data_IF_465059216905
#
_entry.id   IF_465059216905
#
_cell.length_a   1.000
_cell.length_b   1.000
_cell.length_c   1.000
_cell.angle_alpha   90.00
_cell.angle_beta   90.00
_cell.angle_gamma   90.00
#
_symmetry.space_group_name_H-M   'P 1'
#
loop_
_entity.id
_entity.type
_entity.pdbx_description
1 polymer ?
#
# COMPACT_ATOMS: atom_id res chain seq x y z
N UNK A 1 1.52 -4.69 10.66
CA UNK A 1 1.63 -6.37 10.15
C UNK A 1 0.46 -6.29 9.55
N UNK A 2 -0.63 -5.18 9.52
CA UNK A 2 -2.12 -5.70 9.49
C UNK A 2 -1.88 -5.73 7.26
N UNK A 3 -1.04 -5.33 6.55
CA UNK A 3 -1.27 -5.73 5.29
C UNK A 3 -0.85 -7.11 4.73
N UNK A 4 -1.32 -7.36 3.79
CA UNK A 4 -1.71 -8.70 3.27
C UNK A 4 0.08 -9.19 2.88
N UNK A 5 0.35 -10.40 3.03
CA UNK A 5 1.63 -10.72 2.94
C UNK A 5 2.95 -10.49 4.00
N UNK A 6 2.77 -9.37 4.52
CA UNK A 6 3.40 -9.04 5.27
C UNK A 6 3.80 -9.57 6.84
N UNK A 7 5.18 -10.12 7.06
CA UNK A 7 4.87 -10.90 8.23
C UNK A 7 5.60 -9.96 9.42
N UNK A 8 5.70 -10.44 10.62
CA UNK A 8 6.29 -10.10 12.07
C UNK A 8 7.84 -9.04 11.10
N UNK A 9 8.69 -10.63 10.45
CA UNK A 9 10.10 -9.96 10.22
C UNK A 9 9.85 -9.42 8.64
N UNK A 10 9.29 -9.35 7.97
CA UNK A 10 9.30 -8.37 6.87
C UNK A 10 8.62 -6.89 7.74
N UNK A 11 7.91 -6.68 8.56
CA UNK A 11 7.48 -5.29 9.36
C UNK A 11 8.93 -5.02 10.01
N UNK A 12 9.27 -5.81 10.95
CA UNK A 12 10.29 -5.39 11.46
C UNK A 12 11.50 -5.31 10.76
N UNK A 13 12.03 -6.09 10.01
CA UNK A 13 12.85 -5.39 8.74
C UNK A 13 12.85 -4.10 8.02
N UNK A 14 11.44 -3.95 7.74
CA UNK A 14 11.00 -2.47 7.02
C UNK A 14 11.50 -1.19 7.99
N UNK A 15 10.77 -1.50 9.60
CA UNK A 15 10.80 -0.38 10.15
C UNK A 15 12.11 -0.14 10.65
N UNK A 16 13.11 -1.25 10.85
CA UNK A 16 14.72 -0.82 10.77
C UNK A 16 15.06 -0.06 9.54
N UNK A 17 14.47 -0.75 8.60
CA UNK A 17 15.25 0.15 7.67
C UNK A 17 14.81 1.72 7.17
N UNK A 18 13.74 1.73 7.57
CA UNK A 18 12.98 3.15 7.42
C UNK A 18 13.24 4.16 8.87
N UNK A 19 12.88 3.46 9.59
CA UNK A 19 13.61 3.99 10.91
C UNK A 19 12.39 5.16 11.71
N UNK A 20 12.39 6.62 11.67
CA UNK A 20 11.49 7.42 11.28
C UNK A 20 11.29 7.81 10.13
N UNK A 21 9.45 7.71 9.95
CA UNK A 21 8.86 8.00 9.09
C UNK A 21 8.87 9.82 8.29
N UNK A 22 9.26 10.14 9.24
CA UNK A 22 9.25 11.40 9.31
C UNK A 22 9.90 11.99 8.07
N UNK A 23 11.44 10.96 7.70
CA UNK A 23 12.42 11.65 6.77
C UNK A 23 12.26 11.34 5.66
N UNK A 24 10.98 10.80 4.94
CA UNK A 24 10.09 10.17 4.20
C UNK A 24 8.79 11.94 3.64
N UNK A 25 9.03 13.00 2.88
CA UNK A 25 8.27 14.02 3.00
C UNK A 25 6.71 13.53 2.24
N UNK A 26 7.27 12.04 1.20
CA UNK A 26 6.30 11.71 0.40
C UNK A 26 6.41 10.02 -0.10
N UNK A 27 5.61 9.06 -0.11
CA UNK A 27 5.69 8.11 -0.31
C UNK A 27 6.21 7.81 -1.52
N UNK A 28 7.06 8.55 -2.62
CA UNK A 28 7.79 8.60 -3.63
C UNK A 28 8.89 9.03 -3.43
N UNK A 29 9.48 9.09 -2.38
CA UNK A 29 10.95 9.18 -1.34
C UNK A 29 11.22 8.04 -0.56
N UNK A 30 10.27 7.34 -0.13
CA UNK A 30 9.93 6.06 0.54
C UNK A 30 10.83 4.87 -0.34
N UNK A 31 9.70 4.56 -1.32
CA UNK A 31 10.06 4.26 -2.48
C UNK A 31 11.62 4.38 -3.33
N UNK A 32 11.92 5.32 -3.73
CA UNK A 32 13.13 5.67 -3.91
C UNK A 32 14.41 5.06 -3.29
N UNK A 33 14.22 5.70 -1.46
CA UNK A 33 15.07 4.69 -0.60
C UNK A 33 15.20 3.37 -0.96
N UNK A 34 14.17 2.87 -0.77
CA UNK A 34 14.65 1.02 -1.05
C UNK A 34 14.61 0.46 -2.18
N UNK A 35 14.97 1.72 -3.66
CA UNK A 35 15.35 1.21 -4.63
C UNK A 35 14.08 0.40 -5.36
N UNK A 36 13.00 0.57 -5.57
CA UNK A 36 11.69 -0.11 -6.04
C UNK A 36 11.30 1.17 -7.11
N UNK A 37 12.09 2.11 -7.58
CA UNK A 37 11.49 3.29 -8.47
C UNK A 37 12.72 2.58 -10.25
N UNK A 38 11.68 2.24 -10.78
CA UNK A 38 12.10 2.07 -12.16
C UNK A 38 13.45 3.20 -12.56
N UNK A 39 14.57 2.82 -13.25
CA UNK A 39 15.87 3.34 -14.05
C UNK A 39 15.04 4.72 -14.96
N UNK A 40 15.02 5.59 -15.26
CA UNK A 40 14.81 6.15 -16.30
C UNK A 40 15.64 6.18 -17.17
N UNK A 41 15.96 6.49 -18.23
CA UNK A 41 16.64 6.46 -19.61
C UNK A 41 16.22 7.74 -20.19
N UNK A 42 16.60 9.28 -20.26
CA UNK A 42 15.83 10.23 -21.26
C UNK A 42 17.19 10.89 -21.99
N UNK A 43 17.37 10.99 -23.02
CA UNK A 43 18.53 11.18 -23.99
C UNK A 43 17.94 12.43 -24.52
N UNK A 44 17.86 14.40 -24.30
CA UNK A 44 17.24 15.38 -25.04
C UNK A 44 16.15 15.27 -24.92
N UNK A 45 15.17 15.48 -25.95
CA UNK A 45 13.90 15.23 -26.62
C UNK A 45 12.74 14.18 -26.23
N UNK A 46 13.96 13.00 -26.70
CA UNK A 46 13.42 11.68 -26.80
C UNK A 46 12.46 11.39 -25.71
N UNK A 47 11.44 10.64 -26.15
CA UNK A 47 10.75 9.73 -24.90
C UNK A 47 11.55 8.90 -24.08
N UNK A 48 11.29 9.69 -22.53
CA UNK A 48 11.48 8.64 -21.50
C UNK A 48 11.15 7.40 -21.58
N UNK A 49 12.40 6.18 -21.63
CA UNK A 49 11.96 4.98 -21.49
C UNK A 49 12.55 4.75 -19.90
N UNK A 50 11.26 3.64 -19.36
CA UNK A 50 11.66 3.12 -18.14
C UNK A 50 12.51 1.66 -18.07
N UNK A 51 13.37 1.50 -17.58
CA UNK A 51 14.41 0.50 -17.12
C UNK A 51 13.76 -0.93 -15.92
N UNK A 52 14.72 -1.45 -15.69
CA UNK A 52 14.32 -2.02 -14.18
C UNK A 52 14.70 -1.09 -13.10
N UNK A 53 14.37 -1.75 -11.60
CA UNK A 53 14.37 -1.20 -10.82
C UNK A 53 15.39 -0.88 -10.33
N UNK A 54 16.10 0.76 -9.76
CA UNK A 54 17.52 1.17 -8.89
C UNK A 54 18.09 0.05 -8.31
N UNK A 55 17.37 -0.77 -7.39
CA UNK A 55 17.96 -1.34 -6.62
C UNK A 55 19.75 -1.08 -5.73
N UNK A 56 19.45 0.74 -5.40
CA UNK A 56 19.48 1.44 -4.58
C UNK A 56 18.58 1.14 -2.84
N UNK A 57 19.86 1.37 -2.00
CA UNK A 57 19.45 1.25 -0.65
C UNK A 57 19.29 -0.13 -0.16
N UNK A 58 18.28 -0.66 1.10
CA UNK A 58 18.69 -1.50 1.25
C UNK A 58 18.43 -2.48 1.03
N UNK A 59 18.67 -3.54 0.70
CA UNK A 59 18.51 -5.17 -0.14
C UNK A 59 17.67 -6.13 0.51
N UNK A 60 17.61 -5.89 1.94
CA UNK A 60 17.33 -7.07 2.45
C UNK A 60 15.63 -6.61 2.59
N UNK A 61 15.32 -5.23 3.09
CA UNK A 61 14.27 -4.56 2.94
C UNK A 61 13.28 -5.17 1.81
N UNK A 62 13.85 -4.48 0.93
CA UNK A 62 13.33 -4.93 -0.81
C UNK A 62 13.18 -6.14 -0.72
N UNK A 63 14.03 -7.01 -0.51
CA UNK A 63 14.19 -8.80 -0.47
C UNK A 63 12.66 -9.16 -0.10
N UNK A 64 12.41 -8.93 1.37
CA UNK A 64 11.70 -9.26 1.90
C UNK A 64 10.08 -8.52 1.63
N UNK A 65 10.71 -7.00 1.19
CA UNK A 65 9.06 -7.21 0.29
C UNK A 65 8.60 -7.29 -0.71
N UNK A 66 9.79 -7.43 -1.55
CA UNK A 66 9.18 -8.39 -2.88
C UNK A 66 8.62 -9.64 -2.56
N UNK A 67 8.57 -10.56 -1.45
CA UNK A 67 8.58 -11.65 -0.88
C UNK A 67 6.74 -11.83 -0.29
N UNK A 68 6.74 -10.46 0.16
CA UNK A 68 5.93 -10.20 0.77
C UNK A 68 4.80 -9.85 -0.38
N UNK A 69 4.87 -9.21 -1.58
CA UNK A 69 4.31 -8.79 -2.70
C UNK A 69 3.71 -10.14 -3.41
N UNK A 70 4.43 -11.38 -3.44
CA UNK A 70 3.80 -12.36 -3.71
C UNK A 70 3.02 -12.89 -3.15
N UNK A 71 2.83 -12.67 -1.71
CA UNK A 71 1.83 -13.51 -0.99
C UNK A 71 0.91 -12.51 -1.14
N UNK A 72 0.55 -11.03 -1.08
CA UNK A 72 -0.26 -10.13 -1.35
C UNK A 72 -0.74 -10.35 -2.57
N UNK A 73 -0.29 -10.52 -3.49
CA UNK A 73 -1.21 -11.17 -5.19
C UNK A 73 -1.85 -11.86 -5.25
N UNK A 74 -1.50 -13.34 -4.36
CA UNK A 74 -2.24 -14.34 -3.98
C UNK A 74 -3.28 -14.24 -3.20
N UNK A 75 -3.99 -13.42 -2.54
CA UNK A 75 -4.37 -12.93 -1.36
C UNK A 75 -5.33 -12.16 -2.12
N UNK A 76 -6.82 -12.35 -1.88
CA UNK A 76 -7.91 -12.08 -2.27
C UNK A 76 -7.73 -10.44 -1.51
N UNK A 77 -8.03 -10.23 -2.58
CA UNK A 77 -8.75 -8.10 -2.01
C UNK A 77 -7.51 -7.46 -3.27
N UNK A 78 -7.96 -6.19 -3.11
CA UNK A 78 -7.59 -4.94 -4.22
C UNK A 78 -6.47 -5.41 -4.81
N UNK A 79 -5.04 -5.48 -4.29
CA UNK A 79 -3.80 -5.76 -4.13
C UNK A 79 -3.56 -6.92 -5.12
N UNK A 80 -4.50 -7.94 -5.16
CA UNK A 80 -4.58 -9.13 -6.09
C UNK A 80 -4.88 -8.34 -7.77
N UNK A 81 -6.55 -7.72 -7.60
CA UNK A 81 -6.81 -7.43 -8.96
C UNK A 81 -5.95 -6.58 -9.52
N UNK A 82 -4.95 -5.88 -8.78
CA UNK A 82 -3.78 -4.66 -8.90
C UNK A 82 -3.02 -5.48 -9.62
N UNK A 83 -2.63 -6.69 -9.24
CA UNK A 83 -1.72 -7.45 -9.73
C UNK A 83 -1.68 -8.28 -10.80
N UNK A 84 -2.82 -8.66 -11.13
CA UNK A 84 -3.89 -9.92 -12.02
C UNK A 84 -3.73 -8.76 -13.28
N UNK A 85 -4.12 -7.35 -12.84
CA UNK A 85 -4.08 -6.40 -14.19
C UNK A 85 -2.46 -6.17 -14.63
N UNK A 86 -1.73 -5.85 -14.00
CA UNK A 86 -0.61 -5.62 -14.29
C UNK A 86 -0.09 -7.33 -15.04
N UNK A 87 0.07 -8.34 -14.87
CA UNK A 87 0.53 -9.50 -14.73
C UNK A 87 -0.08 -9.49 -16.54
N UNK A 88 -1.25 -9.36 -16.61
CA UNK A 88 -1.84 -9.31 -17.91
C UNK A 88 -1.52 -8.62 -19.29
N UNK A 89 -0.51 -7.49 -18.37
CA UNK A 89 0.12 -6.68 -19.79
C UNK A 89 1.66 -6.78 -19.82
N UNK A 90 2.25 -7.09 -18.27
CA UNK A 90 3.94 -6.57 -18.26
C UNK A 90 4.28 -8.17 -17.70
N UNK A 91 3.61 -9.14 -17.52
CA UNK A 91 4.29 -10.73 -16.88
C UNK A 91 3.68 -10.57 -15.26
N UNK A 92 4.22 -11.89 -14.88
CA UNK A 92 4.51 -11.83 -13.65
C UNK A 92 5.37 -11.19 -12.25
N UNK A 93 6.63 -11.46 -12.97
CA UNK A 93 7.79 -10.28 -12.11
C UNK A 93 7.59 -9.14 -11.94
N UNK A 94 7.02 -8.67 -12.86
CA UNK A 94 6.95 -7.09 -13.04
C UNK A 94 5.45 -6.73 -12.24
N UNK A 95 4.60 -7.92 -12.25
CA UNK A 95 3.68 -7.49 -11.69
C UNK A 95 3.81 -7.58 -9.71
N UNK A 96 4.99 -8.63 -9.50
CA UNK A 96 5.36 -8.64 -8.47
C UNK A 96 6.00 -7.06 -7.60
N UNK A 97 6.92 -7.09 -8.57
CA UNK A 97 7.56 -5.46 -8.51
C UNK A 97 6.56 -4.14 -8.13
N UNK A 98 5.81 -4.37 -9.36
CA UNK A 98 4.57 -3.10 -8.65
C UNK A 98 3.47 -3.03 -7.16
N UNK A 99 3.37 -4.47 -7.46
CA UNK A 99 2.50 -4.89 -5.86
C UNK A 99 3.69 -4.16 -4.59
N UNK A 100 5.08 -4.65 -4.70
CA UNK A 100 6.03 -4.32 -4.08
C UNK A 100 6.02 -3.18 -3.61
N UNK A 101 6.35 -2.47 -4.29
CA UNK A 101 6.13 -0.98 -4.82
C UNK A 101 4.55 -0.04 -3.88
N UNK A 102 3.60 -0.64 -4.29
CA UNK A 102 2.49 -0.31 -3.86
C UNK A 102 2.38 -0.68 -2.25
N UNK A 103 3.05 -1.88 -1.97
CA UNK A 103 2.81 -2.41 -0.30
C UNK A 103 3.86 -1.05 0.49
N UNK A 104 4.45 -0.48 -0.26
CA UNK A 104 5.73 0.93 0.54
C UNK A 104 4.75 1.73 0.27
N UNK A 105 3.95 2.12 -0.79
CA UNK A 105 3.22 3.05 -0.86
C UNK A 105 2.27 3.04 0.27
N UNK A 106 1.13 2.34 0.62
CA UNK A 106 0.03 1.75 1.60
C UNK A 106 0.86 1.75 2.72
N UNK A 107 1.99 1.03 2.85
CA UNK A 107 3.03 1.10 4.46
C UNK A 107 3.32 2.74 4.85
N UNK A 108 3.36 3.54 3.93
CA UNK A 108 4.06 5.30 4.00
C UNK A 108 2.74 5.81 4.72
N UNK A 109 1.57 5.69 4.37
CA UNK A 109 0.33 6.47 4.39
C UNK A 109 -0.10 5.98 5.71
N UNK A 110 -0.06 4.37 6.13
CA UNK A 110 -0.27 3.79 7.29
C UNK A 110 0.65 4.25 8.47
N UNK A 111 1.99 4.38 8.16
CA UNK A 111 2.55 4.96 9.46
C UNK A 111 2.91 6.29 9.33
N UNK A 112 2.32 7.07 8.44
CA UNK A 112 2.70 8.52 8.38
C UNK A 112 0.66 9.25 9.14
N UNK A 113 -0.09 8.32 9.32
CA UNK A 113 -1.10 8.39 9.76
C UNK A 113 -2.03 7.82 11.35
N UNK A 114 -1.08 6.48 11.59
CA UNK A 114 -1.22 5.94 12.59
C UNK A 114 -2.02 5.02 12.06
N UNK A 115 -2.62 4.61 11.44
CA UNK A 115 -4.14 3.95 11.00
C UNK A 115 -3.91 2.47 10.61
N UNK A 116 -4.75 1.44 10.55
CA UNK A 116 -4.08 0.30 10.14
C UNK A 116 -4.57 -0.35 8.72
N UNK A 117 -4.55 -1.18 8.11
CA UNK A 117 -4.89 -1.19 6.60
C UNK A 117 -6.78 -1.60 7.14
N UNK A 118 -7.54 -1.03 5.99
CA UNK A 118 -8.68 -0.96 5.69
C UNK A 118 -9.42 -2.42 5.27
N UNK A 119 -8.66 -3.27 4.77
CA UNK A 119 -8.84 -4.63 4.01
C UNK A 119 -8.08 -5.69 4.79
N UNK A 120 -8.03 -5.15 6.24
CA UNK A 120 -7.22 -6.18 7.34
C UNK A 120 -8.10 -7.62 7.22
N UNK A 121 -7.64 -8.75 7.10
CA UNK A 121 -8.43 -10.07 7.92
C UNK A 121 -8.07 -10.54 9.31
N UNK A 122 -8.70 -9.98 10.15
CA UNK A 122 -8.84 -10.10 11.52
C UNK A 122 -8.33 -11.29 11.76
N UNK A 123 -9.04 -12.83 11.62
CA UNK A 123 -8.58 -14.36 11.88
C UNK A 123 -6.43 -14.09 11.18
N UNK A 124 -6.41 -13.47 10.00
CA UNK A 124 -5.00 -14.01 9.84
C UNK A 124 -4.24 -12.63 10.46
N UNK A 125 -4.83 -11.43 11.13
CA UNK A 125 -3.83 -10.97 12.02
C UNK A 125 -3.70 -11.80 13.07
N UNK A 126 -4.60 -11.84 13.86
CA UNK A 126 -4.57 -12.45 14.82
C UNK A 126 -2.97 -13.85 15.00
N UNK A 127 -3.08 -14.44 13.47
CA UNK A 127 -2.05 -15.70 13.98
C UNK A 127 -1.02 -14.99 13.64
N UNK A 128 -0.71 -13.95 13.06
CA UNK A 128 0.26 -12.98 13.03
C UNK A 128 1.16 -12.91 14.19
N UNK A 129 0.25 -12.21 15.14
CA UNK A 129 0.43 -11.60 16.40
C UNK A 129 0.82 -12.94 16.96
N UNK A 130 -0.10 -13.81 17.00
CA UNK A 130 0.07 -15.15 17.98
C UNK A 130 1.62 -15.50 17.45
N UNK A 131 2.00 -15.87 16.28
CA UNK A 131 3.42 -16.27 15.56
C UNK A 131 4.93 -15.75 16.23
N UNK A 132 4.27 -14.09 16.62
CA UNK A 132 5.28 -13.13 16.93
C UNK A 132 5.42 -13.28 18.34
N UNK A 133 4.11 -13.25 18.78
CA UNK A 133 4.48 -13.64 20.75
C UNK A 133 5.04 -14.96 21.23
N UNK A 134 4.74 -16.38 19.89
CA UNK A 134 5.87 -17.40 20.52
C UNK A 134 7.35 -17.17 19.94
N UNK A 135 7.42 -16.36 19.06
CA UNK A 135 8.95 -15.96 19.02
C UNK A 135 9.57 -15.31 20.02
N UNK A 136 8.39 -14.39 20.56
CA UNK A 136 8.99 -14.28 22.14
C UNK A 136 9.13 -14.77 23.24
N UNK A 137 8.90 -16.22 22.60
CA UNK A 137 8.88 -16.53 24.11
C UNK A 137 7.45 -17.28 24.60
N UNK A 138 6.52 -16.80 24.34
CA UNK A 138 5.23 -16.72 24.80
C UNK A 138 4.61 -18.05 24.65
N UNK A 139 4.11 -18.87 25.76
CA UNK A 139 4.01 -20.10 25.96
C UNK A 139 2.90 -20.79 24.56
N UNK A 140 3.20 -21.87 24.52
CA UNK A 140 2.15 -23.21 23.74
C UNK A 140 1.53 -23.54 24.77
N UNK A 141 0.26 -23.36 23.81
CA UNK A 141 -1.00 -24.10 24.13
C UNK A 141 -0.78 -25.96 24.06
N UNK A 142 -1.15 -26.26 25.02
CA UNK A 142 -0.58 -27.85 25.20
C UNK A 142 -2.07 -28.53 24.79
N UNK A 143 -1.90 -29.40 23.91
CA UNK A 143 -2.82 -30.24 23.60
C UNK A 143 -2.73 -30.07 21.66
N UNK A 144 -2.92 -28.74 21.51
CA UNK A 144 -2.80 -28.24 19.76
C UNK A 144 -1.83 -28.40 18.92
N UNK A 145 -2.28 -29.48 18.24
CA UNK A 145 -1.09 -29.73 17.05
C UNK A 145 -0.27 -28.50 16.31
N UNK A 146 -0.58 -27.52 16.04
CA UNK A 146 -0.73 -25.97 15.84
C UNK A 146 -1.02 -24.79 16.65
N UNK A 147 0.04 -24.77 17.29
CA UNK A 147 0.14 -23.51 18.36
C UNK A 147 -0.11 -21.98 17.57
N UNK A 148 0.04 -21.99 16.32
CA UNK A 148 0.08 -20.64 15.74
C UNK A 148 -1.58 -20.51 15.49
N UNK A 149 -2.92 -21.69 15.24
CA UNK A 149 -3.97 -21.45 14.43
C UNK A 149 -4.51 -20.98 16.06
N UNK A 150 -4.62 -19.43 15.62
CA UNK A 150 -6.37 -19.44 16.22
C UNK A 150 -7.93 -19.56 15.86
N UNK A 151 -8.60 -20.04 16.54
CA UNK A 151 -9.71 -20.37 16.12
C UNK A 151 -10.57 -19.31 15.68
N UNK A 152 -10.97 -19.40 14.41
CA UNK A 152 -11.95 -18.41 14.14
C UNK A 152 -13.02 -19.38 13.58
N UNK A 153 -14.16 -19.11 13.92
CA UNK A 153 -15.44 -19.91 13.39
C UNK A 153 -15.37 -19.82 12.02
N UNK A 154 -15.90 -21.04 11.56
CA UNK A 154 -16.27 -21.17 10.16
C UNK A 154 -16.88 -20.28 9.30
N UNK A 155 -17.92 -19.51 10.14
CA UNK A 155 -18.91 -18.67 9.36
C UNK A 155 -17.75 -16.72 9.62
N UNK A 156 -17.20 -16.79 10.37
CA UNK A 156 -16.04 -15.74 10.21
C UNK A 156 -15.40 -15.97 9.40
N UNK A 157 -14.73 -16.80 9.00
CA UNK A 157 -13.93 -17.04 7.77
C UNK A 157 -14.47 -16.65 6.51
N UNK A 158 -15.66 -16.98 6.25
CA UNK A 158 -16.61 -16.61 5.08
C UNK A 158 -17.11 -15.61 4.96
N UNK A 159 -17.34 -14.66 6.06
CA UNK A 159 -17.56 -13.50 6.32
C UNK A 159 -16.30 -12.60 5.67
N UNK A 160 -15.17 -12.72 6.15
CA UNK A 160 -13.74 -11.98 5.49
C UNK A 160 -13.68 -12.38 4.49
N UNK A 161 -13.66 -13.58 3.74
CA UNK A 161 -13.19 -14.09 2.60
C UNK A 161 -14.52 -13.36 1.31
N UNK A 162 -16.11 -13.17 2.36
CA UNK A 162 -16.69 -12.28 1.07
C UNK A 162 -16.24 -11.21 1.43
N UNK A 163 -16.44 -10.00 2.21
CA UNK A 163 -15.53 -8.65 2.25
C UNK A 163 -14.16 -8.48 1.64
N UNK A 164 -13.25 -9.20 1.63
CA UNK A 164 -12.14 -9.50 0.80
C UNK A 164 -12.34 -9.51 -0.53
N UNK A 165 -13.36 -10.33 -0.93
CA UNK A 165 -13.69 -10.24 -2.21
C UNK A 165 -14.51 -9.19 -3.04
N UNK A 166 -15.38 -8.83 -2.64
CA UNK A 166 -16.59 -7.06 -2.25
C UNK A 166 -15.42 -6.53 -3.04
N UNK A 167 -14.29 -6.05 -2.26
CA UNK A 167 -13.70 -5.11 -2.16
C UNK A 167 -12.41 -5.27 -3.19
N UNK A 168 -12.20 -6.23 -4.03
CA UNK A 168 -11.17 -7.10 -5.09
C UNK A 168 -12.47 -6.42 -5.64
N UNK A 169 -13.55 -6.78 -6.28
CA UNK A 169 -14.39 -6.55 -7.10
C UNK A 169 -14.66 -4.65 -7.01
N UNK A 170 -15.14 -4.22 -6.29
CA UNK A 170 -15.08 -2.77 -5.90
C UNK A 170 -13.63 -2.16 -6.80
N UNK A 171 -12.46 -2.73 -6.45
CA UNK A 171 -11.51 -2.26 -7.02
C UNK A 171 -11.68 -1.87 -8.29
N UNK A 172 -11.59 -3.38 -8.76
CA UNK A 172 -12.17 -3.82 -10.24
C UNK A 172 -13.32 -3.06 -11.13
N UNK A 173 -14.10 -2.50 -10.96
CA UNK A 173 -15.20 -1.94 -11.47
C UNK A 173 -14.55 -0.24 -11.22
N UNK A 174 -13.70 0.20 -10.08
CA UNK A 174 -12.89 1.46 -10.07
C UNK A 174 -12.21 1.59 -10.98
N UNK A 175 -11.49 0.98 -11.33
CA UNK A 175 -10.53 0.71 -12.64
C UNK A 175 -11.10 0.96 -14.12
N UNK A 176 -12.28 0.13 -14.33
CA UNK A 176 -12.95 -0.13 -15.36
C UNK A 176 -13.61 1.26 -15.51
N UNK A 177 -14.13 2.10 -14.68
CA UNK A 177 -14.82 3.24 -14.55
C UNK A 177 -13.86 4.34 -14.59
N UNK A 178 -12.72 4.02 -14.42
CA UNK A 178 -11.34 5.02 -14.32
C UNK A 178 -11.23 5.65 -16.03
N UNK A 179 -11.63 6.64 -16.13
CA UNK A 179 -11.31 7.16 -17.64
C UNK A 179 -10.20 8.27 -17.16
N UNK A 180 -8.70 7.91 -17.16
CA UNK A 180 -8.03 9.26 -17.66
C UNK A 180 -8.70 10.54 -18.40
N UNK A 181 -8.43 11.47 -17.65
CA UNK A 181 -9.16 12.82 -18.18
C UNK A 181 -7.74 12.96 -19.49
N UNK A 182 -8.14 12.52 -20.67
CA UNK A 182 -7.05 13.27 -21.49
C UNK A 182 -7.99 14.34 -21.57
N UNK A 183 -6.85 15.58 -21.20
CA UNK A 183 -6.99 16.75 -21.71
C UNK A 183 -6.55 16.71 -22.87
N UNK A 184 -8.03 16.78 -23.90
CA UNK A 184 -8.52 17.18 -25.03
C UNK A 184 -8.51 18.92 -25.68
N UNK A 185 -6.91 19.13 -25.64
CA UNK A 185 -6.26 20.25 -25.75
C UNK A 185 -5.59 20.62 -26.15
N UNK A 186 -4.62 20.25 -26.97
CA UNK A 186 -3.23 20.29 -27.44
C UNK A 186 -3.34 19.34 -28.92
N UNK A 187 -4.19 19.91 -29.78
CA UNK A 187 -3.80 19.06 -31.36
C UNK A 187 -4.74 19.64 -32.35
N UNK A 188 -4.94 20.70 -32.26
CA UNK A 188 -5.77 20.61 -33.95
C UNK A 188 -5.46 22.23 -34.19
N UNK A 189 -4.24 23.01 -34.75
CA UNK A 189 -4.37 23.82 -35.67
C UNK A 189 -2.81 23.69 -36.73
N UNK A 190 -2.74 23.58 -37.40
CA UNK A 190 -2.02 23.40 -38.81
C UNK A 190 -2.57 24.56 -39.31
N UNK A 191 -1.69 25.88 -39.46
CA UNK A 191 -2.07 26.85 -40.21
C UNK A 191 -1.00 28.01 -40.02
N UNK A 192 -0.48 28.31 -40.99
CA UNK A 192 0.91 28.78 -41.05
C UNK A 192 0.43 30.14 -41.56
N UNK A 193 0.94 31.63 -40.14
CA UNK A 193 1.14 32.87 -40.81
C UNK A 193 1.67 33.59 -40.09
N UNK A 194 2.72 33.66 -40.92
CA UNK A 194 3.87 35.05 -40.35
C UNK A 194 3.32 36.31 -39.81
N UNK A 195 3.98 36.75 -38.53
CA UNK A 195 4.29 37.87 -38.56
C UNK A 195 4.22 38.14 -36.82
N UNK A 196 5.54 38.91 -36.68
CA UNK A 196 6.23 39.47 -35.05
C UNK A 196 5.75 41.12 -35.75
N UNK A 197 6.08 41.62 -34.26
CA UNK A 197 6.02 41.77 -32.93
C UNK A 197 5.14 42.68 -31.89
N UNK A 198 5.19 42.24 -30.93
CA UNK A 198 5.21 43.60 -30.13
C UNK A 198 5.32 43.30 -28.46
N UNK A 199 5.76 43.70 -27.92
CA UNK A 199 6.52 43.51 -26.29
C UNK A 199 5.46 43.99 -25.57
N UNK A 200 4.80 43.66 -24.77
CA UNK A 200 3.95 43.74 -22.94
C UNK A 200 4.23 43.18 -22.06
N UNK A 201 4.77 43.62 -20.97
CA UNK A 201 4.71 43.36 -19.65
C UNK A 201 3.14 43.16 -18.97
N UNK A 202 3.16 41.92 -18.22
CA UNK A 202 1.73 42.34 -17.50
C UNK A 202 2.11 40.70 -16.62
N UNK A 203 2.02 41.23 -15.50
CA UNK A 203 1.51 40.13 -14.09
C UNK A 203 1.77 38.83 -13.94
N UNK A 204 2.75 38.38 -12.78
CA UNK A 204 2.67 37.15 -12.43
C UNK A 204 1.49 36.30 -11.41
N UNK A 205 0.47 36.54 -12.08
CA UNK A 205 -0.25 35.37 -11.01
C UNK A 205 -0.47 34.01 -10.80
N UNK A 206 0.13 33.76 -9.59
CA UNK A 206 0.27 32.59 -8.96
C UNK A 206 -0.58 31.98 -8.84
N UNK A 207 -0.99 30.89 -9.50
CA UNK A 207 -2.33 30.25 -9.30
C UNK A 207 -1.88 28.43 -8.44
N UNK A 208 -2.14 28.61 -7.05
CA UNK A 208 -1.91 27.57 -6.67
C UNK A 208 -2.96 26.38 -7.42
N UNK A 209 -2.16 25.09 -7.51
CA UNK A 209 -3.41 24.05 -7.88
C UNK A 209 -4.28 23.43 -6.78
N UNK A 210 -5.44 23.58 -7.09
CA UNK A 210 -6.47 22.74 -5.84
C UNK A 210 -6.36 21.33 -6.45
N UNK A 211 -6.30 20.95 -4.33
CA UNK A 211 -5.60 19.76 -4.46
C UNK A 211 -7.37 19.16 -4.27
N UNK A 212 -8.04 18.26 -5.19
CA UNK A 212 -8.87 17.66 -5.17
C UNK A 212 -8.59 16.20 -4.06
N UNK A 213 -9.47 16.84 -3.36
CA UNK A 213 -8.92 15.64 -2.19
C UNK A 213 -10.11 14.12 -2.22
N UNK A 214 -9.30 13.25 -3.18
CA UNK A 214 -9.87 11.75 -2.11
C UNK A 214 -10.36 11.63 -0.74
N UNK A 215 -11.46 11.94 -1.07
CA UNK A 215 -12.27 12.20 0.54
C UNK A 215 -12.11 10.45 1.02
N UNK A 216 -11.77 9.95 1.71
CA UNK A 216 -11.48 8.73 2.32
C UNK A 216 -12.80 8.81 3.38
N UNK A 217 -13.41 7.72 3.20
CA UNK A 217 -15.06 7.50 3.69
C UNK A 217 -14.41 7.01 5.33
N UNK A 218 -14.25 7.11 5.96
CA UNK A 218 -14.24 7.44 7.17
C UNK A 218 -15.64 6.55 8.07
N UNK A 219 -15.08 5.05 8.30
CA UNK A 219 -16.05 4.83 8.84
C UNK A 219 -16.08 4.37 10.51
N UNK A 220 -16.96 4.69 11.26
CA UNK A 220 -17.01 5.08 12.84
C UNK A 220 -16.47 3.52 13.29
N UNK A 221 -15.79 4.23 14.35
CA UNK A 221 -15.10 2.86 15.14
C UNK A 221 -16.12 2.47 16.04
N UNK A 222 -16.26 1.21 16.17
CA UNK A 222 -17.37 0.95 17.80
C UNK A 222 -16.40 1.40 18.76
N UNK A 223 -16.97 1.50 20.03
CA UNK A 223 -17.03 2.22 21.20
C UNK A 223 -15.97 1.15 21.95
N UNK A 224 -14.89 1.16 22.59
CA UNK A 224 -14.28 0.47 23.20
C UNK A 224 -14.70 0.83 24.41
N UNK A 225 -15.38 0.08 24.90
CA UNK A 225 -16.15 0.03 26.57
C UNK A 225 -14.75 -0.90 27.48
N UNK A 226 -14.23 0.33 27.99
CA UNK A 226 -13.52 -0.19 29.22
C UNK A 226 -13.98 -0.26 30.37
N UNK A 227 -14.20 -1.82 30.68
CA UNK A 227 -14.70 -2.27 31.63
C UNK A 227 -13.70 -1.65 33.14
N UNK A 228 -13.88 -0.67 33.79
CA UNK A 228 -13.84 -0.49 34.71
C UNK A 228 -13.89 -1.70 36.30
N UNK A 229 -12.70 -2.13 36.54
CA UNK A 229 -12.54 -3.53 37.64
C UNK A 229 -12.41 -3.17 39.13
N UNK A 230 -13.80 -3.22 39.64
CA UNK A 230 -13.96 -2.99 41.06
C UNK A 230 -12.91 -3.76 41.74
N UNK A 231 -12.34 -3.20 42.66
CA UNK A 231 -11.44 -3.69 43.51
C UNK A 231 -12.15 -4.44 44.94
N UNK A 232 -11.99 -5.45 45.18
CA UNK A 232 -12.71 -6.50 45.85
C UNK A 232 -11.95 -6.56 47.24
N UNK A 233 -11.73 -6.21 48.73
CA UNK A 233 -10.52 -6.48 49.85
C UNK A 233 -10.83 -7.54 49.61
N UNK A 234 -9.96 -8.43 50.70
CA UNK A 234 -10.29 -9.79 50.93
C UNK A 234 -10.65 -9.49 52.53
N UNK A 235 -11.72 -10.15 53.27
CA UNK A 235 -11.58 -10.33 54.33
C UNK A 235 -10.31 -11.03 55.66
N UNK A 236 -10.29 -10.91 56.60
CA UNK A 236 -9.64 -11.33 57.39
C UNK A 236 -9.20 -12.95 57.69
#
# INVERSE_FOLDING_TARGET
MTLPGVSFVTAAALMAAIGEIARFPTPRHLVAYLGLNPRVRQSGSERARHGRISKQGPGEARHLLVEAAWHAARTTGPLRAFAERIKAKRGANVATVAVARNLVVVAWHLLSRGEDYAFTRPSLLREKIRRAQLLAGAQRRQGHRNPVRVFATPEQHRLEKQLAAQAETAYQRLVQDWQPTINKGAGATTGRASSQPSRGKAARQTREPQRSALRYVSHPHPPTTLAKGAAGRPPT
#
